data_IF_698894091636
#
_entry.id   IF_698894091636
#
_cell.length_a   1.000
_cell.length_b   1.000
_cell.length_c   1.000
_cell.angle_alpha   90.00
_cell.angle_beta   90.00
_cell.angle_gamma   90.00
#
_symmetry.space_group_name_H-M   'P 1'
#
loop_
_entity.id
_entity.type
_entity.pdbx_description
1 polymer ?
#
# COMPACT_ATOMS: atom_id res chain seq x y z
N UNK A 1 -19.95 -22.40 2.00
CA UNK A 1 -19.19 -22.15 1.75
C UNK A 1 -19.29 -20.01 1.61
N UNK A 2 -19.65 -19.85 3.08
CA UNK A 2 -19.81 -18.16 2.76
C UNK A 2 -18.19 -17.22 2.78
N UNK A 3 -18.58 -16.70 2.08
CA UNK A 3 -17.36 -15.23 1.78
C UNK A 3 -17.38 -14.37 2.56
N UNK A 4 -17.03 -14.17 3.57
CA UNK A 4 -16.88 -13.55 4.87
C UNK A 4 -16.18 -11.90 3.92
N UNK A 5 -16.98 -11.23 3.69
CA UNK A 5 -17.04 -9.81 3.26
C UNK A 5 -17.79 -9.14 3.89
N UNK A 6 -17.18 -8.26 5.26
CA UNK A 6 -17.13 -7.00 5.60
C UNK A 6 -16.31 -6.57 6.68
N UNK A 7 -15.30 -5.96 5.66
CA UNK A 7 -14.13 -5.21 6.58
C UNK A 7 -14.62 -3.74 6.38
N UNK A 8 -14.63 -3.59 8.31
CA UNK A 8 -13.92 -1.72 7.99
C UNK A 8 -14.86 -0.96 8.82
N UNK A 9 -15.67 -0.98 10.74
CA UNK A 9 -15.71 -0.07 11.46
C UNK A 9 -15.13 -0.12 12.71
N UNK A 10 -14.35 -1.21 12.70
CA UNK A 10 -13.73 -2.34 13.56
C UNK A 10 -12.91 -1.09 14.39
N UNK A 11 -13.29 -0.62 16.09
CA UNK A 11 -12.16 0.18 16.46
C UNK A 11 -10.96 -0.03 16.46
N UNK A 12 -10.44 0.50 16.23
CA UNK A 12 -9.02 0.64 16.00
C UNK A 12 -8.19 0.23 17.39
N UNK A 13 -7.13 -0.87 16.94
CA UNK A 13 -6.46 -1.67 18.61
C UNK A 13 -6.35 -1.07 19.03
N UNK A 14 -6.51 -0.58 20.43
CA UNK A 14 -5.64 -0.15 21.78
C UNK A 14 -4.29 0.35 21.18
N UNK A 15 -3.78 -0.90 20.73
CA UNK A 15 -2.49 -1.04 20.53
C UNK A 15 -1.96 -0.10 19.33
N UNK A 16 -2.65 -0.60 18.00
CA UNK A 16 -1.94 0.70 17.21
C UNK A 16 -2.38 2.00 17.41
N UNK A 17 -3.55 2.55 17.93
CA UNK A 17 -3.89 3.90 18.62
C UNK A 17 -2.39 4.25 18.88
N UNK A 18 -1.66 3.58 20.32
CA UNK A 18 -0.55 3.94 20.89
C UNK A 18 0.31 3.83 20.27
N UNK A 19 0.52 3.29 18.90
CA UNK A 19 1.94 2.49 18.40
C UNK A 19 1.54 4.56 17.70
N UNK A 20 0.44 4.80 17.49
CA UNK A 20 0.56 6.17 16.19
C UNK A 20 0.35 7.75 17.26
N UNK A 21 0.17 7.35 18.46
CA UNK A 21 0.46 8.73 19.03
C UNK A 21 0.87 8.88 20.30
N UNK A 22 1.70 7.83 20.60
CA UNK A 22 3.08 7.67 21.73
C UNK A 22 4.37 8.41 20.89
N UNK A 23 4.91 9.44 21.81
CA UNK A 23 5.99 9.97 20.91
C UNK A 23 7.31 8.64 20.76
N UNK A 24 7.40 8.01 19.38
CA UNK A 24 8.70 7.20 19.25
C UNK A 24 9.27 7.06 17.91
N UNK A 25 10.44 7.39 18.25
CA UNK A 25 11.39 7.45 16.95
C UNK A 25 11.86 6.14 16.72
N UNK A 26 11.87 5.92 15.14
CA UNK A 26 12.26 4.79 14.15
C UNK A 26 13.83 5.00 13.69
N UNK A 27 15.02 4.75 13.87
CA UNK A 27 16.16 4.36 13.47
C UNK A 27 17.06 2.99 13.01
N UNK A 28 17.90 3.13 12.07
CA UNK A 28 18.87 1.97 11.98
C UNK A 28 19.11 1.91 13.58
N UNK A 29 20.19 0.94 13.61
CA UNK A 29 20.76 -0.26 14.29
C UNK A 29 22.06 1.44 14.89
N UNK A 30 22.60 1.60 13.60
CA UNK A 30 23.59 3.15 13.84
C UNK A 30 22.97 4.47 14.27
N UNK A 31 21.47 4.35 14.59
CA UNK A 31 21.19 5.77 14.96
C UNK A 31 20.96 6.84 13.81
N UNK A 32 20.27 6.06 12.03
CA UNK A 32 20.40 6.84 11.33
C UNK A 32 18.98 6.51 10.93
N UNK A 33 18.45 7.60 9.57
CA UNK A 33 17.34 7.69 9.04
C UNK A 33 17.13 6.07 8.67
N UNK A 34 16.18 5.80 8.22
CA UNK A 34 15.93 4.38 7.95
C UNK A 34 14.96 4.53 6.39
N UNK A 35 15.80 3.32 5.17
CA UNK A 35 15.05 2.74 4.48
C UNK A 35 14.19 1.62 4.40
N UNK A 36 13.36 1.71 3.66
CA UNK A 36 12.06 0.78 3.48
C UNK A 36 12.49 -0.71 3.15
N UNK A 37 13.80 -1.06 2.56
CA UNK A 37 14.08 -2.24 3.36
C UNK A 37 15.34 -3.11 4.34
N UNK A 38 14.95 -1.57 5.18
CA UNK A 38 15.52 -2.67 6.46
C UNK A 38 14.46 -3.02 7.30
N UNK A 39 15.33 -4.16 7.66
CA UNK A 39 14.45 -4.93 8.31
C UNK A 39 14.86 -5.07 10.02
N UNK A 40 15.77 -4.32 10.05
CA UNK A 40 16.16 -4.30 11.91
C UNK A 40 16.22 -2.75 12.29
N UNK A 41 15.23 -2.59 13.03
CA UNK A 41 15.49 -1.31 13.32
C UNK A 41 15.43 -0.94 15.17
N UNK A 42 15.98 0.40 15.36
CA UNK A 42 16.14 0.50 16.97
C UNK A 42 14.74 1.66 16.77
N UNK A 43 13.63 1.30 17.90
CA UNK A 43 12.68 2.27 18.35
C UNK A 43 12.89 2.64 19.76
N UNK A 44 13.10 4.06 19.83
CA UNK A 44 13.32 4.94 20.72
C UNK A 44 12.06 5.54 21.42
N UNK A 45 11.69 4.84 22.99
CA UNK A 45 10.38 5.45 23.39
C UNK A 45 11.00 7.03 24.05
N UNK A 46 9.56 7.52 24.46
CA UNK A 46 9.45 8.95 25.22
C UNK A 46 10.67 8.96 26.15
N UNK A 47 10.77 7.44 27.15
CA UNK A 47 11.05 7.20 28.30
C UNK A 47 12.34 7.50 28.14
N UNK A 48 13.12 7.26 26.95
CA UNK A 48 14.66 7.14 26.41
C UNK A 48 15.31 5.90 26.42
N UNK A 49 13.92 4.87 26.46
CA UNK A 49 14.73 3.42 26.52
C UNK A 49 14.39 3.07 24.60
N UNK A 50 15.47 2.15 24.64
CA UNK A 50 15.78 1.43 23.13
C UNK A 50 15.55 -0.08 22.98
N UNK A 51 14.38 0.00 21.72
CA UNK A 51 14.46 -1.62 21.71
C UNK A 51 14.66 -1.83 20.13
N UNK A 52 15.15 -3.24 19.62
CA UNK A 52 15.47 -3.48 19.06
C UNK A 52 14.26 -4.19 18.33
N UNK A 53 14.13 -3.93 17.15
CA UNK A 53 12.40 -4.82 16.29
C UNK A 53 12.89 -5.35 14.98
N UNK A 54 12.76 -6.49 15.25
CA UNK A 54 12.93 -7.29 13.81
C UNK A 54 11.47 -7.38 13.36
N UNK A 55 11.32 -6.61 12.11
CA UNK A 55 9.91 -5.60 11.28
C UNK A 55 9.90 -7.19 10.61
N UNK A 56 10.29 -7.65 9.91
CA UNK A 56 10.46 -9.20 8.97
C UNK A 56 9.82 -10.37 9.95
N UNK A 57 10.33 -10.80 11.25
CA UNK A 57 9.99 -11.39 12.14
C UNK A 57 8.91 -11.26 13.14
N UNK A 58 8.68 -9.66 12.94
CA UNK A 58 7.60 -9.32 14.32
C UNK A 58 8.10 -9.71 15.57
N UNK A 59 8.97 -9.13 15.79
CA UNK A 59 9.87 -9.86 16.74
C UNK A 59 10.49 -8.18 17.88
N UNK A 60 10.26 -8.12 19.39
CA UNK A 60 10.98 -7.12 19.39
C UNK A 60 11.61 -7.09 20.84
N UNK A 61 12.73 -6.56 21.38
CA UNK A 61 13.09 -6.99 22.46
C UNK A 61 12.59 -6.17 23.75
N UNK A 62 11.31 -5.55 23.74
CA UNK A 62 10.72 -4.77 24.70
C UNK A 62 10.03 -5.61 26.02
N UNK A 63 9.96 -5.03 27.04
CA UNK A 63 9.25 -6.09 27.92
C UNK A 63 8.06 -6.60 27.59
N UNK A 64 7.41 -5.76 26.97
CA UNK A 64 5.71 -6.28 26.46
C UNK A 64 5.42 -7.46 25.44
N UNK A 65 6.86 -7.61 24.52
CA UNK A 65 6.78 -8.65 23.38
C UNK A 65 7.33 -9.75 23.90
N UNK A 66 8.20 -9.76 25.18
CA UNK A 66 8.93 -10.57 25.79
C UNK A 66 8.09 -11.64 26.88
N UNK A 67 7.27 -10.56 27.21
CA UNK A 67 5.84 -11.29 28.49
C UNK A 67 4.88 -11.53 28.16
N UNK A 68 4.21 -10.73 27.24
CA UNK A 68 2.97 -10.75 27.00
C UNK A 68 2.75 -11.55 25.70
N UNK A 69 3.81 -11.17 24.93
CA UNK A 69 3.43 -11.94 23.45
C UNK A 69 2.26 -11.51 22.75
N UNK A 70 1.75 -10.11 22.69
CA UNK A 70 0.30 -9.55 22.21
C UNK A 70 0.54 -9.89 20.38
N UNK A 71 -1.08 -10.79 20.26
CA UNK A 71 -1.33 -10.72 18.94
C UNK A 71 -1.32 -9.49 18.29
N UNK A 72 -0.73 -9.06 17.12
CA UNK A 72 -0.44 -8.01 16.18
C UNK A 72 0.84 -7.49 16.78
N UNK A 73 1.76 -8.04 17.86
CA UNK A 73 2.61 -7.41 18.22
C UNK A 73 2.85 -6.44 19.40
N UNK A 74 3.85 -5.70 19.61
CA UNK A 74 4.01 -4.83 20.79
C UNK A 74 3.94 -3.57 20.34
N UNK A 75 3.50 -2.42 20.58
CA UNK A 75 3.56 -0.87 20.11
C UNK A 75 4.62 -0.36 19.63
N UNK A 76 5.67 -1.15 19.55
CA UNK A 76 7.04 -0.78 18.91
C UNK A 76 7.25 -1.34 17.63
N UNK A 77 6.64 -2.63 17.39
CA UNK A 77 6.76 -3.88 15.52
C UNK A 77 5.61 -2.75 15.23
N UNK A 78 3.94 -2.41 15.99
CA UNK A 78 3.25 -1.65 14.89
C UNK A 78 3.89 -0.15 14.57
N UNK A 79 4.33 0.65 15.68
CA UNK A 79 4.84 1.71 15.09
C UNK A 79 6.34 1.44 13.75
N UNK A 80 7.12 0.30 13.84
CA UNK A 80 8.05 0.15 12.90
C UNK A 80 7.55 -0.08 11.49
N UNK A 81 6.50 -0.83 11.46
CA UNK A 81 5.78 -1.75 10.23
C UNK A 81 5.03 -0.57 9.56
N UNK A 82 4.32 0.82 10.60
CA UNK A 82 4.21 1.51 9.99
C UNK A 82 4.64 2.62 9.21
N UNK A 83 5.68 3.16 10.44
CA UNK A 83 6.82 3.98 9.54
C UNK A 83 7.62 3.53 8.64
N UNK A 84 7.90 2.52 7.98
CA UNK A 84 8.35 2.01 7.20
C UNK A 84 7.85 1.55 5.81
N UNK A 85 6.46 1.84 6.19
CA UNK A 85 5.03 1.54 5.33
C UNK A 85 4.97 -0.13 5.07
N UNK A 86 5.24 -0.70 5.71
CA UNK A 86 4.54 -2.33 5.94
C UNK A 86 2.99 -2.44 6.05
N UNK A 87 2.77 -1.54 6.91
CA UNK A 87 1.62 -1.79 7.49
C UNK A 87 0.79 -0.12 6.60
N UNK A 88 -0.15 -0.30 5.94
CA UNK A 88 -0.90 0.88 6.06
C UNK A 88 -2.03 1.55 7.01
N UNK A 89 -2.05 2.89 6.85
CA UNK A 89 -3.10 3.10 8.07
C UNK A 89 -4.11 4.02 6.71
N UNK A 90 -5.30 4.13 7.15
CA UNK A 90 -6.45 4.95 6.74
C UNK A 90 -6.13 6.21 7.10
N UNK A 91 -7.00 6.95 6.21
CA UNK A 91 -6.88 8.37 6.45
C UNK A 91 -7.61 8.88 7.16
N UNK A 92 -9.21 8.14 7.28
CA UNK A 92 -9.49 8.33 8.20
C UNK A 92 -9.28 8.41 9.88
N UNK A 93 -8.28 7.34 10.19
CA UNK A 93 -7.80 6.88 11.29
C UNK A 93 -6.81 8.44 11.53
N UNK A 94 -5.63 8.75 10.86
CA UNK A 94 -4.88 9.58 10.84
C UNK A 94 -5.62 11.14 11.45
N UNK A 95 -6.73 11.55 10.61
CA UNK A 95 -7.67 12.40 11.11
C UNK A 95 -8.13 12.85 12.24
N UNK A 96 -8.41 11.20 12.46
CA UNK A 96 -9.07 10.99 14.09
C UNK A 96 -7.89 11.23 15.36
N UNK A 97 -6.59 10.57 15.09
CA UNK A 97 -5.76 10.44 16.09
C UNK A 97 -4.90 11.98 16.55
N UNK A 98 -4.12 11.97 17.20
CA UNK A 98 -2.93 12.87 18.11
C UNK A 98 -1.92 12.42 17.21
N UNK A 99 -1.94 11.85 15.93
CA UNK A 99 -0.43 11.23 15.51
C UNK A 99 1.02 12.22 15.99
N UNK A 100 1.36 10.98 16.71
CA UNK A 100 2.55 11.78 16.80
C UNK A 100 3.56 12.46 16.01
N UNK A 101 4.39 13.49 15.87
CA UNK A 101 4.90 14.52 14.76
C UNK A 101 6.21 14.14 14.38
N UNK A 102 6.70 12.90 15.06
CA UNK A 102 7.73 12.11 14.64
C UNK A 102 7.39 10.80 13.62
N UNK A 103 6.74 10.40 13.52
CA UNK A 103 6.35 9.15 12.90
C UNK A 103 6.76 9.90 11.44
N UNK A 104 7.50 8.94 10.67
CA UNK A 104 7.58 8.58 9.42
C UNK A 104 9.50 10.04 9.29
N UNK A 105 9.75 10.88 10.35
CA UNK A 105 11.06 11.78 10.42
C UNK A 105 12.11 11.23 9.97
N UNK A 106 12.72 9.71 10.69
CA UNK A 106 13.73 9.31 10.32
C UNK A 106 13.27 7.90 9.49
N UNK A 107 12.29 7.52 8.34
CA UNK A 107 11.68 6.74 7.93
C UNK A 107 10.96 7.12 6.27
N UNK A 108 10.67 5.94 5.66
CA UNK A 108 9.74 6.15 4.45
C UNK A 108 8.87 7.27 4.62
N UNK A 109 7.83 6.60 5.86
CA UNK A 109 6.36 7.44 6.48
C UNK A 109 5.45 5.97 6.29
N UNK A 110 4.65 6.64 6.78
CA UNK A 110 3.46 5.40 6.39
C UNK A 110 3.31 5.72 5.14
N UNK A 111 2.17 4.65 4.69
CA UNK A 111 1.67 4.58 3.75
C UNK A 111 0.15 4.38 4.14
N UNK A 112 -0.84 5.68 3.11
CA UNK A 112 -1.98 6.25 3.43
C UNK A 112 -2.66 5.51 2.34
N UNK A 113 -3.91 5.15 3.40
CA UNK A 113 -5.01 4.93 2.26
C UNK A 113 -6.18 5.82 2.74
N UNK A 114 -7.07 5.74 1.42
CA UNK A 114 -8.32 6.45 1.24
C UNK A 114 -9.65 5.05 1.49
N UNK A 115 -10.95 6.06 2.04
CA UNK A 115 -11.71 4.97 2.04
C UNK A 115 -12.02 4.37 0.52
N UNK A 116 -11.80 4.91 -0.67
CA UNK A 116 -12.21 4.62 -1.60
C UNK A 116 -10.80 3.65 -2.90
N UNK A 117 -10.10 3.18 -1.58
CA UNK A 117 -9.06 2.64 -1.84
C UNK A 117 -7.94 2.97 -2.87
N UNK A 118 -7.58 4.26 -3.43
CA UNK A 118 -6.85 5.53 -3.50
C UNK A 118 -5.45 4.98 -2.05
N UNK A 119 -4.38 4.85 -2.78
CA UNK A 119 -3.44 4.95 -2.09
C UNK A 119 -2.66 6.54 -1.99
N UNK A 120 -2.27 7.63 -1.65
CA UNK A 120 -2.17 8.90 -0.97
C UNK A 120 0.24 8.30 -1.02
N UNK A 121 0.72 8.25 -1.88
CA UNK A 121 2.06 8.42 -2.04
C UNK A 121 2.60 9.57 -2.74
N UNK A 122 3.92 9.98 -2.71
CA UNK A 122 4.79 10.87 -3.20
C UNK A 122 5.16 10.62 -4.60
N UNK A 123 4.45 9.36 -4.65
CA UNK A 123 5.06 8.79 -6.21
C UNK A 123 3.85 7.88 -6.71
N UNK A 124 2.59 8.51 -6.69
CA UNK A 124 1.49 7.89 -7.36
C UNK A 124 1.44 8.77 -8.38
N UNK A 125 1.97 7.98 -9.51
CA UNK A 125 1.27 8.71 -11.10
C UNK A 125 -0.50 7.94 -10.89
N UNK A 126 -1.48 9.04 -10.95
CA UNK A 126 -2.50 9.13 -11.02
C UNK A 126 -2.87 8.19 -12.80
N UNK A 127 -2.97 7.02 -12.95
CA UNK A 127 -3.64 6.99 -14.14
C UNK A 127 -4.98 6.93 -14.08
N UNK A 128 -5.22 7.79 -14.70
CA UNK A 128 -6.73 8.16 -14.98
C UNK A 128 -7.23 6.90 -15.55
N UNK A 129 -8.26 6.45 -15.03
CA UNK A 129 -8.85 5.52 -15.79
C UNK A 129 -9.84 5.27 -16.98
N UNK A 130 -9.71 6.43 -18.07
CA UNK A 130 -10.32 6.56 -18.97
C UNK A 130 -9.82 5.29 -19.92
N UNK A 131 -11.11 4.77 -20.12
CA UNK A 131 -10.84 3.64 -21.72
C UNK A 131 -10.53 3.92 -22.54
N UNK A 132 -8.62 3.32 -23.10
CA UNK A 132 -8.24 4.33 -24.17
C UNK A 132 -8.15 3.03 -24.95
N UNK A 133 -7.77 3.06 -26.63
CA UNK A 133 -6.90 2.51 -27.04
C UNK A 133 -5.57 2.14 -27.26
N UNK A 134 -5.32 0.67 -26.55
CA UNK A 134 -4.08 0.18 -26.39
C UNK A 134 -4.13 -0.67 -28.29
N UNK A 135 -2.55 -0.02 -28.08
CA UNK A 135 -1.79 -0.91 -29.50
C UNK A 135 -0.89 0.59 -30.34
N UNK A 136 -0.93 0.12 -31.28
CA UNK A 136 -1.01 -1.08 -32.52
C UNK A 136 0.17 -2.64 -32.11
N UNK A 137 -1.02 -3.46 -32.06
CA UNK A 137 -0.33 -4.93 -32.29
C UNK A 137 -0.06 -5.30 -33.54
N UNK A 138 0.06 -6.30 -33.87
CA UNK A 138 0.62 -7.02 -35.26
C UNK A 138 -0.53 -8.28 -35.17
N UNK A 139 -1.17 -8.30 -35.99
CA UNK A 139 -2.33 -9.27 -36.56
C UNK A 139 -1.27 -10.97 -36.72
N UNK A 140 -1.18 -12.08 -36.35
CA UNK A 140 -0.74 -12.70 -36.44
C UNK A 140 -1.82 -14.00 -37.20
N UNK A 141 -1.51 -15.06 -37.93
CA UNK A 141 -1.91 -15.94 -38.61
C UNK A 141 -2.04 -17.19 -37.48
N UNK A 142 -3.06 -18.48 -37.48
CA UNK A 142 -2.81 -19.71 -36.88
C UNK A 142 -1.36 -20.42 -37.12
N UNK A 143 -0.92 -20.13 -37.88
CA UNK A 143 0.66 -20.48 -38.19
C UNK A 143 1.90 -19.32 -37.29
N UNK A 144 1.45 -18.54 -37.20
CA UNK A 144 1.99 -17.64 -36.25
C UNK A 144 2.94 -16.48 -37.34
N UNK A 145 2.36 -16.62 -38.60
CA UNK A 145 2.82 -15.26 -39.57
C UNK A 145 1.91 -14.30 -39.20
N UNK A 146 2.85 -13.16 -39.44
CA UNK A 146 2.21 -11.68 -39.25
C UNK A 146 0.95 -11.51 -40.72
N UNK A 147 0.12 -11.04 -40.45
CA UNK A 147 -0.75 -11.15 -41.62
C UNK A 147 -0.78 -9.63 -42.03
N UNK A 148 0.09 -8.86 -41.52
CA UNK A 148 0.48 -7.34 -41.91
C UNK A 148 -0.92 -6.42 -41.72
N UNK A 149 -1.72 -6.70 -40.72
CA UNK A 149 -2.72 -6.15 -40.04
C UNK A 149 -2.30 -5.69 -39.15
N UNK A 150 -2.60 -4.98 -38.63
CA UNK A 150 -2.64 -3.63 -37.37
C UNK A 150 -3.98 -3.92 -36.51
N UNK A 151 -4.00 -3.93 -35.04
CA UNK A 151 -5.42 -4.03 -34.43
C UNK A 151 -4.95 -3.43 -32.90
N UNK A 152 -6.32 -2.75 -32.53
CA UNK A 152 -6.33 -2.08 -30.93
C UNK A 152 -6.87 -2.83 -30.08
N UNK A 153 -6.73 -2.66 -29.15
CA UNK A 153 -7.79 -3.03 -27.43
C UNK A 153 -8.19 -2.16 -26.96
N UNK A 154 -9.56 -2.20 -26.52
CA UNK A 154 -10.11 -1.00 -26.37
C UNK A 154 -9.49 -1.54 -24.19
N UNK A 155 -9.00 -0.83 -23.58
CA UNK A 155 -8.03 -1.45 -21.99
C UNK A 155 -9.71 -1.57 -21.61
N UNK A 156 -10.45 -0.54 -21.76
CA UNK A 156 -11.62 -0.79 -20.75
C UNK A 156 -12.85 -1.74 -20.94
N UNK A 157 -12.97 -2.64 -22.40
CA UNK A 157 -13.66 -4.13 -22.43
C UNK A 157 -12.49 -4.98 -23.09
N UNK A 158 -11.74 -4.79 -23.38
CA UNK A 158 -11.05 -5.36 -24.26
C UNK A 158 -11.43 -5.79 -26.19
N UNK A 159 -12.38 -4.75 -26.19
CA UNK A 159 -12.94 -5.18 -27.59
C UNK A 159 -11.74 -4.76 -28.55
N UNK A 160 -11.22 -5.48 -29.48
CA UNK A 160 -10.40 -5.91 -30.45
C UNK A 160 -11.09 -5.03 -31.90
N UNK A 161 -10.09 -4.11 -32.64
CA UNK A 161 -10.65 -3.93 -33.72
C UNK A 161 -9.32 -3.23 -34.65
N UNK A 162 -9.27 -3.46 -36.32
CA UNK A 162 -8.35 -3.15 -36.84
C UNK A 162 -7.84 -1.69 -36.43
N UNK A 163 -6.73 -1.06 -36.79
CA UNK A 163 -6.37 0.30 -36.41
C UNK A 163 -7.39 1.33 -37.62
N UNK A 164 -7.66 2.20 -37.20
CA UNK A 164 -8.44 3.13 -37.74
C UNK A 164 -9.89 2.97 -38.20
N UNK A 165 -10.32 1.65 -37.40
CA UNK A 165 -12.07 1.17 -37.18
C UNK A 165 -12.51 1.45 -35.92
N UNK A 166 -11.82 2.01 -34.90
CA UNK A 166 -11.67 2.57 -33.88
C UNK A 166 -13.28 3.42 -33.41
N UNK A 167 -13.57 4.71 -33.86
CA UNK A 167 -14.77 5.24 -33.94
C UNK A 167 -16.32 4.27 -34.51
N UNK A 168 -15.82 3.12 -34.98
CA UNK A 168 -16.74 2.34 -35.34
C UNK A 168 -17.27 0.87 -34.60
N UNK A 169 -16.07 0.89 -33.32
CA UNK A 169 -16.50 -0.59 -32.79
C UNK A 169 -17.57 -0.21 -31.54
N UNK A 170 -18.15 -1.50 -31.66
CA UNK A 170 -19.05 -1.62 -30.72
C UNK A 170 -18.86 -2.01 -29.34
N UNK A 171 -18.41 -1.57 -28.25
CA UNK A 171 -18.22 -1.55 -26.84
C UNK A 171 -19.14 -2.62 -25.64
N UNK A 172 -18.79 -3.49 -25.09
CA UNK A 172 -20.06 -3.79 -24.35
C UNK A 172 -21.04 -2.49 -23.39
N UNK A 173 -22.02 -2.81 -22.81
CA UNK A 173 -22.70 -1.50 -22.28
C UNK A 173 -21.80 -1.45 -20.95
N UNK A 174 -21.26 -2.05 -20.60
CA UNK A 174 -20.43 -1.49 -18.81
C UNK A 174 -19.01 -0.81 -19.43
N UNK A 175 -18.77 -0.73 -20.49
CA UNK A 175 -17.56 -0.24 -21.52
C UNK A 175 -17.76 1.55 -20.87
N UNK A 176 -16.41 2.21 -20.48
CA UNK A 176 -16.53 3.51 -20.66
C UNK A 176 -16.70 4.33 -21.43
N UNK A 177 -15.73 3.81 -23.14
CA UNK A 177 -16.74 4.56 -24.25
C UNK A 177 -17.94 3.86 -24.89
N UNK A 178 -19.11 3.60 -24.17
CA UNK A 178 -20.13 2.92 -24.56
C UNK A 178 -20.64 4.13 -25.43
#
# INVERSE_FOLDING_TARGET
MSVDDNSGKESIETRTRRALEDPLTVLTTDLKPVDKDTSIVTVTSHSGSEYTVDVREGRCTCPDQKHRDPEGGCKHIRRARIALGHDSVDSETLARLDIDAGLGVNAPGPVVTTSDGGVVGDDAEVIEQSAHWEGPFVEFDKYGEATGAEYVRCSGCGREVLEGREETATHSADCPNF
#
